data_IF_285440211499
#
_entry.id   IF_285440211499
#
_cell.length_a   1.000
_cell.length_b   1.000
_cell.length_c   1.000
_cell.angle_alpha   90.00
_cell.angle_beta   90.00
_cell.angle_gamma   90.00
#
_symmetry.space_group_name_H-M   'P 1'
#
loop_
_entity.id
_entity.type
_entity.pdbx_description
1 polymer ?
#
# COMPACT_ATOMS: atom_id res chain seq x y z
N UNK A 1 -42.44 -3.69 24.27
CA UNK A 1 -41.40 -2.25 24.10
C UNK A 1 -40.28 -2.46 24.95
N UNK A 2 -38.87 -2.88 23.85
CA UNK A 2 -37.84 -2.96 24.30
C UNK A 2 -36.64 -2.33 23.68
N UNK A 3 -35.88 -1.43 24.85
CA UNK A 3 -34.84 -0.30 24.23
C UNK A 3 -34.08 -1.32 23.98
N UNK A 4 -33.11 -0.26 22.56
CA UNK A 4 -32.14 -0.50 21.76
C UNK A 4 -31.00 0.40 22.82
N UNK A 5 -29.75 -0.27 23.43
CA UNK A 5 -28.50 0.72 23.78
C UNK A 5 -27.62 1.03 22.71
N UNK A 6 -27.79 2.24 23.01
CA UNK A 6 -26.86 3.03 21.90
C UNK A 6 -24.83 3.33 22.37
N UNK A 7 -24.10 2.53 21.64
CA UNK A 7 -22.89 2.86 21.90
C UNK A 7 -22.16 3.87 21.75
N UNK A 8 -21.84 5.35 22.46
CA UNK A 8 -21.25 6.27 21.70
C UNK A 8 -19.93 6.18 22.07
N UNK A 9 -19.28 6.48 20.54
CA UNK A 9 -17.50 6.69 20.27
C UNK A 9 -17.06 7.81 20.33
N UNK A 10 -16.22 7.98 21.10
CA UNK A 10 -15.54 9.33 21.58
C UNK A 10 -14.68 9.71 20.15
N UNK A 11 -14.59 10.76 19.51
CA UNK A 11 -14.24 11.26 18.76
C UNK A 11 -12.68 11.82 19.50
N UNK A 12 -11.29 11.14 19.23
CA UNK A 12 -10.12 11.82 19.42
C UNK A 12 -9.83 12.75 18.68
N UNK A 13 -9.98 13.74 19.15
CA UNK A 13 -9.08 15.09 18.80
C UNK A 13 -7.60 15.28 18.95
N UNK A 14 -6.62 15.32 17.85
CA UNK A 14 -5.33 15.10 17.84
C UNK A 14 -5.18 16.66 17.31
N UNK A 15 -4.51 17.59 18.59
CA UNK A 15 -4.30 18.50 18.61
C UNK A 15 -3.42 19.04 17.76
N UNK A 16 -2.82 20.39 17.07
CA UNK A 16 -1.76 20.42 16.34
C UNK A 16 -1.31 21.36 17.05
N UNK A 17 0.47 21.25 17.51
CA UNK A 17 1.00 22.11 17.86
C UNK A 17 2.25 22.29 17.01
N UNK A 18 1.61 23.27 16.62
CA UNK A 18 3.56 23.96 15.13
C UNK A 18 4.18 25.14 16.74
N UNK A 19 5.48 24.43 16.82
CA UNK A 19 6.28 26.04 17.78
C UNK A 19 7.58 25.78 16.88
N UNK A 20 8.02 26.60 16.17
CA UNK A 20 9.31 27.13 15.61
C UNK A 20 9.82 28.22 16.87
N UNK A 21 11.08 28.08 16.98
CA UNK A 21 11.64 28.96 18.04
C UNK A 21 12.45 30.03 17.34
N UNK A 22 12.01 30.96 17.49
CA UNK A 22 12.98 32.32 16.85
C UNK A 22 14.08 32.72 18.16
N UNK A 23 15.06 33.53 18.06
CA UNK A 23 15.53 33.72 19.28
C UNK A 23 15.43 35.93 19.66
N UNK A 24 15.24 35.98 20.86
CA UNK A 24 15.02 37.11 21.08
C UNK A 24 15.46 37.51 22.35
N UNK A 25 16.28 38.52 22.50
CA UNK A 25 17.27 38.93 23.69
C UNK A 25 16.54 39.46 24.88
N UNK A 26 16.60 39.41 25.91
CA UNK A 26 16.81 40.78 26.93
C UNK A 26 17.35 39.66 28.30
N UNK A 27 18.09 40.13 29.06
CA UNK A 27 18.20 39.53 30.43
C UNK A 27 19.64 39.48 31.40
N UNK A 28 20.05 40.52 31.71
CA UNK A 28 21.06 40.34 32.34
C UNK A 28 21.24 40.14 34.14
N UNK A 29 21.89 39.58 34.68
CA UNK A 29 22.15 39.38 36.11
C UNK A 29 23.46 38.67 36.62
N UNK A 30 24.56 39.55 36.93
CA UNK A 30 25.19 38.90 37.89
C UNK A 30 25.80 37.49 38.28
N UNK A 31 27.36 37.84 38.33
CA UNK A 31 28.81 37.13 38.69
C UNK A 31 29.00 37.18 40.44
N UNK A 32 29.17 35.45 40.68
CA UNK A 32 30.71 36.12 40.74
C UNK A 32 31.44 34.42 40.89
N UNK A 33 32.14 34.08 39.99
CA UNK A 33 33.60 34.14 40.61
C UNK A 33 33.31 31.80 41.32
N UNK A 34 34.09 30.87 40.65
CA UNK A 34 34.65 29.82 40.98
C UNK A 34 35.55 29.22 40.00
N UNK A 35 36.82 29.22 40.00
CA UNK A 35 37.93 28.35 39.25
C UNK A 35 37.27 26.51 39.17
N UNK A 36 37.81 26.92 38.08
CA UNK A 36 37.53 25.99 37.47
C UNK A 36 38.23 25.40 35.61
N UNK A 37 39.42 24.59 35.61
CA UNK A 37 40.33 23.93 34.71
C UNK A 37 38.83 23.83 33.35
N UNK A 38 39.40 24.80 32.45
CA UNK A 38 38.28 24.61 31.66
C UNK A 38 38.85 23.63 30.70
N UNK A 39 38.42 21.97 30.60
CA UNK A 39 38.37 20.92 29.84
C UNK A 39 38.01 20.87 28.20
N UNK A 40 38.22 20.99 27.44
CA UNK A 40 37.77 21.22 25.62
C UNK A 40 37.23 19.91 25.62
N UNK A 41 36.10 19.71 25.54
CA UNK A 41 35.47 18.37 24.57
C UNK A 41 36.26 17.89 23.24
N UNK A 42 36.89 17.02 23.19
CA UNK A 42 37.29 16.64 21.77
C UNK A 42 35.62 16.61 21.09
N UNK A 43 35.66 17.32 20.00
CA UNK A 43 34.46 17.15 18.93
C UNK A 43 34.59 16.07 18.17
N UNK A 44 34.55 14.72 19.08
CA UNK A 44 34.06 13.22 18.07
C UNK A 44 32.97 13.38 17.66
N UNK A 45 33.34 14.12 16.23
CA UNK A 45 32.30 13.64 15.28
C UNK A 45 32.17 12.46 14.95
N UNK A 46 31.44 11.46 15.53
CA UNK A 46 31.25 9.82 14.81
C UNK A 46 29.98 10.37 15.02
N UNK A 47 28.41 10.21 14.68
CA UNK A 47 27.13 9.85 13.81
C UNK A 47 27.57 8.82 13.51
N UNK A 48 27.91 7.31 14.35
CA UNK A 48 27.75 6.12 13.69
C UNK A 48 26.52 5.89 13.45
N UNK A 49 26.14 6.61 12.10
CA UNK A 49 24.93 5.94 11.57
C UNK A 49 24.40 4.68 11.16
N UNK A 50 23.73 3.85 12.40
CA UNK A 50 23.77 1.88 11.94
C UNK A 50 22.84 2.62 11.02
N UNK A 51 23.15 2.44 9.22
CA UNK A 51 22.60 2.00 8.20
C UNK A 51 22.58 0.68 8.43
N UNK A 52 21.02 0.17 9.03
CA UNK A 52 20.23 -1.12 8.45
C UNK A 52 20.62 -1.49 6.97
N UNK A 53 21.62 -2.04 6.73
CA UNK A 53 20.96 -2.33 5.09
C UNK A 53 20.20 -3.61 5.39
N UNK A 54 19.01 -3.12 5.02
CA UNK A 54 18.05 -4.64 4.39
C UNK A 54 18.67 -4.94 3.22
N UNK A 55 19.26 -5.96 3.66
CA UNK A 55 19.77 -7.24 2.28
C UNK A 55 18.83 -7.33 1.09
N UNK A 56 18.76 -7.67 -0.49
CA UNK A 56 18.21 -7.22 -0.54
C UNK A 56 17.22 -9.07 -0.74
N UNK A 57 16.34 -9.24 0.51
CA UNK A 57 15.91 -10.25 0.66
C UNK A 57 14.53 -9.72 -1.05
N UNK A 58 14.10 -10.75 -1.43
CA UNK A 58 12.79 -10.74 -2.39
C UNK A 58 11.91 -10.86 -1.26
N UNK A 59 11.08 -9.19 -1.30
CA UNK A 59 10.19 -8.92 -0.54
C UNK A 59 8.61 -9.33 -1.61
N UNK A 60 8.11 -10.65 -1.23
CA UNK A 60 6.85 -10.71 -1.77
C UNK A 60 5.67 -9.62 -2.09
N UNK A 61 5.25 -8.95 -3.34
CA UNK A 61 4.16 -7.77 -2.58
C UNK A 61 3.34 -8.13 -1.97
N UNK A 62 2.76 -7.04 -1.82
CA UNK A 62 1.44 -7.10 -0.60
C UNK A 62 0.20 -7.30 -1.51
N UNK A 63 -0.83 -7.44 -0.73
CA UNK A 63 -2.35 -7.58 -1.05
C UNK A 63 -2.34 -6.05 -1.44
N UNK A 64 -2.05 -5.41 -0.31
CA UNK A 64 -2.37 -3.52 -0.90
C UNK A 64 -1.38 -2.97 -1.94
N UNK A 65 -0.40 -3.40 -2.06
CA UNK A 65 -0.26 -3.24 -3.36
C UNK A 65 -0.60 -3.63 -4.97
N UNK A 66 -0.73 -4.91 -4.52
CA UNK A 66 -1.61 -5.27 -6.02
C UNK A 66 -3.02 -4.48 -6.19
N UNK A 67 -3.96 -4.03 -5.21
CA UNK A 67 -5.15 -3.60 -5.20
C UNK A 67 -4.70 -2.18 -5.69
N UNK A 68 -3.73 -1.77 -5.06
CA UNK A 68 -3.00 -0.25 -5.47
C UNK A 68 -2.65 -0.11 -6.77
N UNK A 69 -2.10 -1.15 -7.30
CA UNK A 69 -1.47 -1.05 -8.66
C UNK A 69 -2.92 -1.69 -9.53
N UNK A 70 -3.86 -1.93 -9.41
CA UNK A 70 -5.04 -2.24 -9.97
C UNK A 70 -6.13 -1.30 -9.96
N UNK A 71 -5.94 0.14 -9.08
CA UNK A 71 -6.65 1.04 -9.04
C UNK A 71 -5.82 1.75 -10.08
N UNK A 72 -4.05 2.32 -10.04
CA UNK A 72 -3.62 3.00 -11.18
C UNK A 72 -3.83 2.50 -12.47
N UNK A 73 -3.87 1.32 -13.07
CA UNK A 73 -3.95 0.93 -13.79
C UNK A 73 -5.17 0.84 -14.84
N UNK A 74 -6.42 1.04 -13.74
CA UNK A 74 -8.04 1.49 -13.98
C UNK A 74 -8.65 2.43 -13.49
N UNK A 75 -8.63 3.64 -14.15
CA UNK A 75 -9.11 4.81 -13.27
C UNK A 75 -10.34 4.94 -13.21
N UNK A 76 -11.50 4.39 -13.80
CA UNK A 76 -12.34 4.70 -14.58
C UNK A 76 -13.32 3.83 -13.17
N UNK A 77 -14.38 4.23 -12.59
CA UNK A 77 -15.37 3.81 -11.67
C UNK A 77 -15.91 2.68 -12.12
N UNK A 78 -16.10 1.44 -11.32
CA UNK A 78 -16.51 0.12 -11.27
C UNK A 78 -18.05 -0.01 -10.83
N UNK A 79 -19.05 -1.03 -11.37
CA UNK A 79 -20.23 -0.45 -11.04
C UNK A 79 -20.00 -1.58 -9.50
N UNK A 80 -20.68 -1.20 -8.24
CA UNK A 80 -20.12 -1.90 -7.18
C UNK A 80 -20.23 -3.61 -6.87
N UNK A 81 -21.75 -4.34 -7.97
CA UNK A 81 -21.52 -5.61 -8.24
C UNK A 81 -20.11 -6.16 -8.41
N UNK A 82 -19.85 -5.65 -9.56
CA UNK A 82 -18.43 -6.26 -9.98
C UNK A 82 -17.33 -6.15 -9.30
N UNK A 83 -17.19 -5.10 -9.18
CA UNK A 83 -16.00 -4.62 -8.36
C UNK A 83 -15.88 -4.98 -6.68
N UNK A 84 -16.62 -5.62 -6.41
CA UNK A 84 -16.60 -6.54 -5.03
C UNK A 84 -15.80 -7.76 -5.37
N UNK A 85 -16.38 -8.31 -6.07
CA UNK A 85 -16.14 -9.91 -6.91
C UNK A 85 -14.34 -9.54 -7.55
N UNK A 86 -14.52 -8.35 -7.97
CA UNK A 86 -13.54 -8.45 -8.79
C UNK A 86 -12.30 -8.50 -7.59
N UNK A 87 -12.46 -7.37 -6.48
CA UNK A 87 -11.46 -7.28 -5.97
C UNK A 87 -11.34 -8.41 -5.05
N UNK A 88 -12.22 -9.28 -4.66
CA UNK A 88 -11.76 -10.95 -4.02
C UNK A 88 -11.05 -11.70 -4.68
N UNK A 89 -11.45 -11.77 -6.28
CA UNK A 89 -10.91 -12.55 -6.95
C UNK A 89 -9.31 -12.23 -7.11
N UNK A 90 -8.92 -10.94 -6.91
CA UNK A 90 -7.83 -10.28 -7.28
C UNK A 90 -6.84 -10.58 -5.83
N UNK A 91 -7.85 -10.66 -4.46
CA UNK A 91 -6.65 -10.94 -3.60
C UNK A 91 -6.26 -12.84 -3.79
N UNK A 92 -7.81 -13.45 -3.96
CA UNK A 92 -7.30 -14.92 -3.85
C UNK A 92 -5.96 -15.09 -5.07
N UNK A 93 -6.36 -14.51 -5.99
CA UNK A 93 -5.38 -14.67 -7.29
C UNK A 93 -4.02 -14.29 -6.52
N UNK A 94 -4.02 -13.45 -6.01
CA UNK A 94 -2.46 -12.57 -5.46
C UNK A 94 -2.59 -13.51 -4.48
N UNK A 95 -2.98 -14.01 -3.60
CA UNK A 95 -2.93 -15.38 -2.74
C UNK A 95 -2.13 -16.70 -2.77
N UNK A 96 -2.56 -17.23 -4.61
CA UNK A 96 -2.01 -18.19 -5.06
C UNK A 96 -0.71 -17.75 -5.81
N UNK A 97 -0.56 -16.56 -6.55
CA UNK A 97 0.62 -16.04 -7.02
C UNK A 97 1.92 -16.04 -6.04
N UNK A 98 1.79 -15.59 -4.93
CA UNK A 98 2.98 -15.48 -3.82
C UNK A 98 2.96 -16.79 -3.00
N UNK A 99 2.72 -17.83 -3.58
CA UNK A 99 3.08 -19.22 -3.13
C UNK A 99 4.43 -19.39 -3.66
N UNK A 100 5.40 -19.88 -2.56
CA UNK A 100 6.91 -20.57 -3.38
C UNK A 100 7.08 -21.00 -4.81
N UNK A 101 5.85 -21.69 -4.53
CA UNK A 101 5.51 -22.92 -6.25
C UNK A 101 5.36 -22.45 -6.85
N UNK A 102 4.53 -21.63 -7.02
CA UNK A 102 3.78 -20.87 -7.94
C UNK A 102 4.39 -20.65 -9.18
N UNK A 103 4.00 -21.80 -9.98
CA UNK A 103 4.54 -21.69 -12.03
C UNK A 103 2.94 -21.16 -12.27
N UNK A 104 2.91 -21.08 -13.62
CA UNK A 104 2.18 -20.48 -14.43
C UNK A 104 1.65 -22.19 -15.15
N UNK A 105 0.46 -22.39 -15.46
CA UNK A 105 -0.51 -22.88 -15.52
C UNK A 105 -1.39 -22.56 -16.68
N UNK A 106 -1.20 -23.07 -18.02
CA UNK A 106 -2.45 -22.85 -18.72
C UNK A 106 -3.30 -23.45 -18.59
N UNK A 107 -4.14 -24.75 -18.00
CA UNK A 107 -5.20 -24.91 -17.60
C UNK A 107 -5.91 -23.89 -16.56
N UNK A 108 -5.12 -23.29 -15.83
CA UNK A 108 -5.84 -22.28 -14.66
C UNK A 108 -6.06 -21.16 -15.39
N UNK A 109 -5.01 -20.88 -16.60
CA UNK A 109 -5.14 -19.49 -17.00
C UNK A 109 -6.21 -19.45 -17.98
N UNK A 110 -6.67 -20.83 -18.72
CA UNK A 110 -7.73 -20.74 -19.34
C UNK A 110 -8.95 -20.78 -18.99
N UNK A 111 -8.92 -21.81 -17.25
CA UNK A 111 -9.93 -21.71 -16.38
C UNK A 111 -10.97 -20.17 -15.98
N UNK A 112 -9.85 -19.54 -15.46
CA UNK A 112 -9.50 -17.46 -15.39
C UNK A 112 -9.91 -17.18 -16.04
N UNK A 113 -9.80 -17.02 -17.33
CA UNK A 113 -10.12 -16.14 -18.53
C UNK A 113 -12.02 -16.46 -18.69
N UNK A 114 -12.18 -17.83 -18.66
CA UNK A 114 -13.80 -18.01 -19.21
C UNK A 114 -14.26 -17.59 -17.31
N UNK A 115 -13.77 -18.01 -15.90
CA UNK A 115 -14.68 -17.10 -15.08
C UNK A 115 -14.76 -15.77 -14.95
N UNK A 116 -13.97 -14.65 -15.75
CA UNK A 116 -13.81 -14.00 -15.89
C UNK A 116 -14.54 -13.35 -16.69
N UNK A 117 -14.68 -13.68 -17.82
CA UNK A 117 -15.93 -13.43 -18.96
C UNK A 117 -17.20 -13.55 -18.64
N UNK A 118 -17.69 -14.34 -17.82
CA UNK A 118 -18.64 -14.70 -17.09
C UNK A 118 -18.91 -13.78 -16.15
N UNK A 119 -17.73 -13.92 -15.32
CA UNK A 119 -18.36 -12.55 -14.19
C UNK A 119 -18.89 -11.31 -14.76
N UNK A 120 -18.18 -11.34 -15.39
CA UNK A 120 -18.35 -9.38 -16.76
C UNK A 120 -19.09 -9.84 -17.56
N UNK A 121 -20.38 -10.51 -17.61
CA UNK A 121 -21.36 -10.85 -18.06
C UNK A 121 -22.41 -9.49 -18.10
N UNK A 122 -22.89 -8.82 -18.52
CA UNK A 122 -23.71 -7.67 -19.28
C UNK A 122 -23.28 -6.70 -18.37
N UNK A 123 -21.86 -6.42 -18.66
CA UNK A 123 -21.15 -5.52 -18.39
C UNK A 123 -21.34 -4.34 -19.31
N UNK A 124 -21.61 -2.55 -18.90
CA UNK A 124 -22.55 -1.84 -20.26
C UNK A 124 -21.47 -1.74 -21.34
N UNK A 125 -20.16 -2.31 -21.08
CA UNK A 125 -19.37 -1.30 -22.26
C UNK A 125 -18.26 -2.41 -22.54
N UNK A 126 -18.13 -3.16 -23.85
CA UNK A 126 -16.82 -4.72 -24.03
C UNK A 126 -15.73 -3.72 -24.03
N UNK A 127 -15.33 -2.67 -24.13
CA UNK A 127 -13.75 -2.00 -24.44
C UNK A 127 -13.46 -2.02 -22.83
N UNK A 128 -14.47 -1.49 -21.91
CA UNK A 128 -13.82 -1.25 -20.45
C UNK A 128 -13.90 -2.97 -19.92
N UNK A 129 -14.30 -3.37 -20.60
CA UNK A 129 -14.12 -5.33 -19.78
C UNK A 129 -12.47 -5.75 -20.21
N UNK A 130 -12.56 -5.16 -21.22
CA UNK A 130 -10.87 -5.48 -21.38
C UNK A 130 -10.08 -4.40 -21.15
N UNK A 131 -10.28 -3.49 -20.92
CA UNK A 131 -9.64 -2.77 -19.85
C UNK A 131 -9.46 -3.48 -18.66
N UNK A 132 -10.44 -3.52 -17.99
CA UNK A 132 -10.55 -4.31 -17.05
C UNK A 132 -9.49 -5.14 -16.63
N UNK A 133 -9.48 -6.07 -17.13
CA UNK A 133 -9.16 -7.55 -17.65
C UNK A 133 -7.44 -7.34 -17.37
N UNK A 134 -7.18 -6.75 -18.22
CA UNK A 134 -5.73 -6.16 -19.01
C UNK A 134 -5.23 -5.09 -17.37
N UNK A 135 -6.16 -4.64 -16.98
CA UNK A 135 -5.55 -3.89 -15.83
C UNK A 135 -5.48 -4.59 -14.25
N UNK A 136 -6.18 -6.12 -14.34
CA UNK A 136 -6.17 -7.17 -13.20
C UNK A 136 -5.05 -7.80 -13.72
N UNK A 137 -4.60 -8.22 -14.72
CA UNK A 137 -3.48 -9.62 -15.07
C UNK A 137 -2.17 -8.40 -14.96
N UNK A 138 -1.76 -7.15 -15.44
CA UNK A 138 -0.95 -6.22 -14.99
C UNK A 138 -1.07 -5.72 -13.54
N UNK A 139 -1.95 -5.72 -12.66
CA UNK A 139 -1.58 -5.50 -11.04
C UNK A 139 -1.10 -6.78 -10.47
N UNK A 140 -1.49 -8.24 -11.01
CA UNK A 140 -0.70 -9.25 -10.38
C UNK A 140 0.71 -9.23 -11.03
N UNK A 141 1.46 -8.42 -11.71
CA UNK A 141 2.88 -8.61 -13.08
C UNK A 141 2.84 -9.92 -13.43
N UNK A 142 1.27 -10.22 -14.18
CA UNK A 142 1.99 -11.42 -15.06
C UNK A 142 1.35 -10.28 -16.63
N UNK A 143 1.13 -11.31 -17.73
CA UNK A 143 0.93 -10.73 -18.67
C UNK A 143 -0.37 -11.41 -19.34
N UNK A 144 -1.45 -10.15 -20.03
CA UNK A 144 -2.26 -10.43 -20.34
C UNK A 144 -2.49 -11.24 -21.56
N UNK A 145 -1.52 -10.87 -22.65
CA UNK A 145 -1.15 -11.39 -23.97
C UNK A 145 -1.33 -12.59 -23.32
N UNK A 146 -0.50 -13.51 -22.69
CA UNK A 146 -0.24 -14.84 -22.19
C UNK A 146 -1.55 -15.78 -21.95
N UNK A 147 -2.47 -14.97 -21.01
CA UNK A 147 -3.97 -15.67 -21.05
C UNK A 147 -4.64 -15.65 -22.27
N UNK A 148 -4.83 -14.35 -22.85
CA UNK A 148 -5.89 -14.32 -24.40
C UNK A 148 -5.22 -15.14 -24.96
N UNK A 149 -4.13 -15.45 -25.42
CA UNK A 149 -3.58 -16.38 -26.50
C UNK A 149 -3.19 -18.08 -26.12
N UNK A 150 -4.09 -18.49 -24.85
CA UNK A 150 -4.44 -19.56 -24.67
C UNK A 150 -5.87 -19.95 -24.92
N UNK A 151 -6.40 -19.17 -25.42
CA UNK A 151 -8.05 -18.86 -26.02
C UNK A 151 -8.17 -19.15 -27.11
N UNK A 152 -7.51 -19.22 -27.97
CA UNK A 152 -7.30 -19.21 -29.96
C UNK A 152 -6.56 -20.46 -30.24
#
# INVERSE_FOLDING_TARGET
MAATSSVSIASLRQASSERRPTPSASGSFATPLFGGVRCKPPKLGSRMAVRCLAASSYVPPTVSETKLNFLKSYKRPIPSIYNNVLQELLVQHHLMRCKRTYQYDAVFALGFVTVFEQLMEGYPSNDDRDAIFRAYIQALNEDPEQYSQNYY
#
